data_IF_167424647264
#
_entry.id   IF_167424647264
#
_cell.length_a   1.000
_cell.length_b   1.000
_cell.length_c   1.000
_cell.angle_alpha   90.00
_cell.angle_beta   90.00
_cell.angle_gamma   90.00
#
_symmetry.space_group_name_H-M   'P 1'
#
loop_
_entity.id
_entity.type
_entity.pdbx_description
1 polymer ?
#
# COMPACT_ATOMS: atom_id res chain seq x y z
N UNK A 1 -24.11 1.77 19.56
CA UNK A 1 -23.70 1.21 18.59
C UNK A 1 -23.03 2.03 17.96
N UNK A 2 -21.95 1.77 17.92
CA UNK A 2 -20.65 2.59 16.45
C UNK A 2 -19.75 1.60 16.20
N UNK A 3 -19.30 0.86 16.78
CA UNK A 3 -18.06 -0.40 16.44
C UNK A 3 -18.24 -0.69 15.43
N UNK A 4 -19.29 -1.15 14.99
CA UNK A 4 -19.37 -1.91 14.32
C UNK A 4 -19.28 -1.93 12.47
N UNK A 5 -19.32 -0.50 12.56
CA UNK A 5 -19.42 -0.31 11.09
C UNK A 5 -18.29 0.58 10.63
N UNK A 6 -17.04 0.69 11.50
CA UNK A 6 -15.61 0.90 11.36
C UNK A 6 -15.12 -0.37 10.58
N UNK A 7 -15.05 -1.59 11.85
CA UNK A 7 -14.52 -3.28 10.91
C UNK A 7 -15.13 -3.39 9.49
N UNK A 8 -16.63 -3.50 9.37
CA UNK A 8 -16.91 -3.03 8.22
C UNK A 8 -16.43 -2.47 6.93
N UNK A 9 -16.56 -1.21 7.42
CA UNK A 9 -16.15 -0.21 6.00
C UNK A 9 -14.82 -0.38 6.00
N UNK A 10 -13.80 -0.79 6.95
CA UNK A 10 -12.35 -0.90 6.72
C UNK A 10 -12.19 -2.63 5.91
N UNK A 11 -12.61 -3.47 5.61
CA UNK A 11 -12.75 -4.80 5.48
C UNK A 11 -13.20 -4.74 4.03
N UNK A 12 -14.54 -3.94 3.40
CA UNK A 12 -14.39 -3.27 2.43
C UNK A 12 -13.66 -3.11 1.67
N UNK A 13 -13.22 -1.66 2.21
CA UNK A 13 -11.74 -1.19 1.63
C UNK A 13 -10.45 -2.12 1.33
N UNK A 14 -10.05 -2.66 2.21
CA UNK A 14 -9.26 -3.57 2.02
C UNK A 14 -9.54 -5.10 0.65
N UNK A 15 -10.72 -5.87 0.97
CA UNK A 15 -11.23 -6.24 -0.23
C UNK A 15 -11.47 -5.62 -1.53
N UNK A 16 -11.23 -4.66 -1.48
CA UNK A 16 -11.70 -3.70 -2.80
C UNK A 16 -9.82 -3.42 -3.17
N UNK A 17 -9.66 -2.78 -2.45
CA UNK A 17 -7.85 -2.51 -2.66
C UNK A 17 -7.63 -3.67 -3.57
N UNK A 18 -7.58 -5.03 -3.23
CA UNK A 18 -7.15 -6.13 -3.69
C UNK A 18 -7.66 -6.81 -4.84
N UNK A 19 -8.76 -6.16 -5.52
CA UNK A 19 -9.36 -6.76 -6.26
C UNK A 19 -8.74 -5.63 -7.77
N UNK A 20 -8.58 -4.58 -6.93
CA UNK A 20 -7.93 -3.40 -8.00
C UNK A 20 -6.12 -3.91 -8.08
N UNK A 21 -5.55 -4.13 -6.85
CA UNK A 21 -4.23 -4.36 -7.15
C UNK A 21 -3.57 -4.87 -8.38
N UNK A 22 -3.69 -6.56 -8.98
CA UNK A 22 -3.84 -7.00 -10.02
C UNK A 22 -3.89 -5.75 -11.41
N UNK A 23 -4.68 -5.65 -11.31
CA UNK A 23 -4.98 -4.41 -12.40
C UNK A 23 -4.11 -3.17 -12.59
N UNK A 24 -3.35 -2.67 -11.35
CA UNK A 24 -2.48 -1.76 -11.51
C UNK A 24 -1.32 -2.04 -11.85
N UNK A 25 -1.05 -3.61 -11.30
CA UNK A 25 0.61 -4.27 -11.57
C UNK A 25 0.68 -4.11 -13.14
N UNK A 26 -0.60 -4.47 -13.51
CA UNK A 26 -0.45 -4.83 -15.17
C UNK A 26 -0.58 -3.68 -15.94
N UNK A 27 -1.56 -2.68 -15.71
CA UNK A 27 -1.71 -1.00 -16.14
C UNK A 27 -0.40 -0.43 -16.57
N UNK A 28 0.48 -0.61 -15.33
CA UNK A 28 1.60 0.20 -14.86
C UNK A 28 3.03 -0.53 -14.87
N UNK A 29 2.75 -1.98 -15.32
CA UNK A 29 3.88 -2.52 -15.46
C UNK A 29 4.50 -2.81 -13.95
N UNK A 30 4.26 -2.55 -12.68
CA UNK A 30 4.77 -2.12 -11.98
C UNK A 30 5.45 -4.30 -11.54
N UNK A 31 6.92 -4.02 -11.31
CA UNK A 31 7.59 -4.99 -10.73
C UNK A 31 7.07 -5.36 -9.43
N UNK A 32 6.79 -4.09 -8.42
CA UNK A 32 6.22 -4.49 -7.42
C UNK A 32 6.62 -3.37 -6.98
N UNK A 33 5.70 -3.05 -5.43
CA UNK A 33 5.42 -1.85 -4.57
C UNK A 33 4.48 -2.14 -3.23
N UNK A 34 4.58 -1.01 -2.74
CA UNK A 34 3.65 -1.46 -1.18
C UNK A 34 2.86 0.32 -1.14
N UNK A 35 1.96 -0.49 0.21
CA UNK A 35 0.42 0.43 0.03
C UNK A 35 0.36 0.03 1.46
N UNK A 36 -0.65 1.70 2.36
CA UNK A 36 -0.53 1.32 3.40
C UNK A 36 -1.83 2.81 3.38
N UNK A 37 -2.71 2.34 4.36
CA UNK A 37 -3.88 3.19 4.39
C UNK A 37 -3.90 3.68 5.81
N UNK A 38 -4.40 5.06 6.04
CA UNK A 38 -4.36 5.73 7.35
C UNK A 38 -5.23 6.07 8.04
N UNK A 39 -6.08 6.22 8.77
CA UNK A 39 -7.39 6.32 9.24
C UNK A 39 -7.49 6.98 10.81
N UNK A 40 -8.03 7.97 10.56
CA UNK A 40 -7.88 8.49 12.38
C UNK A 40 -6.36 8.22 12.93
N UNK A 41 -5.29 8.22 12.05
CA UNK A 41 -4.10 8.16 13.02
C UNK A 41 -3.75 7.01 13.21
N UNK A 42 -4.61 5.81 12.73
CA UNK A 42 -3.87 4.37 12.80
C UNK A 42 -4.11 3.47 11.25
N UNK A 43 -2.65 3.11 11.15
CA UNK A 43 -2.81 2.05 10.22
C UNK A 43 -3.81 1.27 9.84
N UNK A 44 -4.55 1.48 8.93
CA UNK A 44 -5.65 0.11 9.25
C UNK A 44 -5.28 -1.28 8.17
N UNK A 45 -4.57 -0.68 7.12
CA UNK A 45 -3.74 -1.66 6.09
C UNK A 45 -2.63 -1.21 5.74
N UNK A 46 -1.94 -2.35 5.38
CA UNK A 46 -0.50 -2.17 4.99
C UNK A 46 -0.02 -3.99 4.25
N UNK A 47 0.50 -3.41 3.11
CA UNK A 47 1.04 -4.80 2.36
C UNK A 47 1.93 -4.55 1.27
N UNK A 48 2.75 -5.65 0.81
CA UNK A 48 3.68 -5.30 -0.78
C UNK A 48 3.07 -6.20 -1.26
N UNK A 49 3.49 -5.97 -2.12
CA UNK A 49 3.08 -6.62 -4.04
C UNK A 49 4.21 -6.56 -4.75
N UNK A 50 4.32 -8.05 -5.27
CA UNK A 50 5.36 -7.89 -6.64
C UNK A 50 6.66 -8.09 -5.63
N UNK A 51 7.24 -7.76 -6.37
CA UNK A 51 9.35 -8.45 -6.10
C UNK A 51 9.59 -6.93 -5.92
N UNK A 52 11.06 -6.68 -4.74
CA UNK A 52 11.64 -5.62 -4.52
C UNK A 52 12.71 -5.38 -5.29
N UNK A 53 12.96 -7.07 -5.78
CA UNK A 53 14.03 -7.45 -6.58
C UNK A 53 13.68 -8.19 -7.84
N UNK A 54 13.39 -7.75 -8.55
CA UNK A 54 12.49 -8.78 -9.81
C UNK A 54 13.66 -9.64 -10.33
N UNK A 55 14.69 -9.43 -10.70
CA UNK A 55 15.87 -10.51 -10.76
C UNK A 55 16.46 -11.49 -9.58
N UNK A 56 15.95 -11.09 -8.43
CA UNK A 56 16.30 -12.41 -7.02
C UNK A 56 15.22 -13.09 -7.08
N UNK A 57 13.76 -12.24 -7.51
CA UNK A 57 12.87 -12.62 -6.84
C UNK A 57 12.39 -12.75 -5.18
N UNK A 58 12.72 -11.36 -5.16
CA UNK A 58 12.88 -11.52 -3.53
C UNK A 58 11.14 -10.32 -2.95
N UNK A 59 10.39 -10.63 -2.04
CA UNK A 59 9.08 -9.86 -2.41
C UNK A 59 8.93 -8.23 -1.77
N UNK A 60 8.28 -7.74 -2.50
CA UNK A 60 8.07 -6.43 -1.52
C UNK A 60 7.22 -6.73 -0.40
N UNK A 61 7.49 -5.96 0.70
CA UNK A 61 6.63 -5.86 1.68
C UNK A 61 6.30 -4.16 1.90
N UNK A 62 5.39 -4.40 3.48
CA UNK A 62 4.87 -3.33 3.48
C UNK A 62 6.13 -2.24 4.09
N UNK A 63 7.04 -3.06 4.79
CA UNK A 63 8.46 -2.50 4.93
C UNK A 63 9.50 -2.24 3.89
N UNK A 64 9.63 -2.31 2.39
CA UNK A 64 10.10 -2.09 1.75
C UNK A 64 10.70 -1.08 1.34
N UNK A 65 12.19 -0.52 1.79
CA UNK A 65 12.59 1.04 1.39
C UNK A 65 12.31 1.00 -0.32
N UNK A 66 11.93 2.52 -0.39
CA UNK A 66 11.69 3.03 -1.78
C UNK A 66 12.71 4.46 -1.67
N UNK A 67 13.21 4.66 -3.07
CA UNK A 67 13.34 6.32 -3.03
C UNK A 67 12.27 6.89 -3.50
N UNK A 68 11.98 7.80 -2.78
CA UNK A 68 10.32 8.60 -2.58
C UNK A 68 10.84 10.06 -3.37
N UNK A 69 11.55 10.58 -3.91
CA UNK A 69 12.14 11.30 -4.94
C UNK A 69 11.44 12.75 -4.05
N UNK A 70 10.94 13.42 -5.40
CA UNK A 70 10.49 14.76 -4.77
C UNK A 70 9.57 14.53 -3.51
N UNK A 71 8.70 13.25 -3.30
CA UNK A 71 8.04 13.29 -1.71
C UNK A 71 8.69 13.61 -0.75
N UNK A 72 10.53 14.05 -1.05
CA UNK A 72 10.87 14.45 0.56
C UNK A 72 11.20 15.72 0.45
N UNK A 73 10.26 16.70 -0.18
CA UNK A 73 10.29 17.99 -0.30
C UNK A 73 9.05 18.00 1.23
N UNK A 74 8.19 17.58 0.89
CA UNK A 74 7.14 17.67 1.97
C UNK A 74 7.78 17.56 3.52
N UNK A 75 8.75 16.83 3.94
CA UNK A 75 9.15 16.58 5.00
C UNK A 75 10.37 18.10 5.13
N UNK A 76 10.88 18.10 4.52
CA UNK A 76 11.49 19.43 4.83
C UNK A 76 11.03 20.95 4.85
N UNK A 77 9.35 21.15 4.23
CA UNK A 77 8.87 22.14 4.51
C UNK A 77 8.30 22.30 5.83
N UNK A 78 8.06 21.43 5.99
CA UNK A 78 7.75 21.37 7.82
C UNK A 78 8.78 21.89 8.96
#
# INVERSE_FOLDING_TARGET
MREAVSSTSHQQLVTWLEEQIPRWMSQCKLPGFSIAVVHDGAVCYADGYGARDPERNLPATADTLYGIGSVTKSFVAL
#
